data_IF_245392547537
#
_entry.id   IF_245392547537
#
_cell.length_a   1.000
_cell.length_b   1.000
_cell.length_c   1.000
_cell.angle_alpha   90.00
_cell.angle_beta   90.00
_cell.angle_gamma   90.00
#
_symmetry.space_group_name_H-M   'P 1'
#
loop_
_entity.id
_entity.type
_entity.pdbx_description
1 polymer ?
#
# COMPACT_ATOMS: atom_id res chain seq x y z
N UNK A 1 -9.70 8.20 -5.82
CA UNK A 1 -10.41 6.73 -6.36
C UNK A 1 -11.33 6.65 -7.72
N UNK A 2 -12.19 7.70 -7.51
CA UNK A 2 -13.05 7.69 -9.06
C UNK A 2 -12.51 7.95 -10.00
N UNK A 3 -10.88 8.23 -10.56
CA UNK A 3 -10.66 8.74 -11.59
C UNK A 3 -10.39 6.81 -12.05
N UNK A 4 -9.42 6.04 -10.73
CA UNK A 4 -9.22 4.96 -11.03
C UNK A 4 -10.29 3.88 -11.69
N UNK A 5 -11.44 4.42 -10.83
CA UNK A 5 -12.59 3.46 -11.38
C UNK A 5 -13.27 3.90 -12.78
N UNK A 6 -12.93 5.06 -13.14
CA UNK A 6 -13.38 5.61 -14.56
C UNK A 6 -12.62 5.29 -15.58
N UNK A 7 -11.45 3.98 -15.44
CA UNK A 7 -10.23 3.97 -16.39
C UNK A 7 -9.26 4.19 -16.65
N UNK A 8 -8.89 5.04 -15.82
CA UNK A 8 -6.93 6.23 -15.79
C UNK A 8 -6.69 4.97 -15.06
N UNK A 9 -6.03 4.62 -15.90
CA UNK A 9 -5.23 3.18 -15.46
C UNK A 9 -3.48 3.98 -15.68
N UNK A 10 -3.22 4.92 -16.45
CA UNK A 10 -1.74 5.67 -16.45
C UNK A 10 -1.70 7.01 -15.21
N UNK A 11 -0.83 6.85 -14.97
CA UNK A 11 -0.38 8.30 -14.18
C UNK A 11 1.27 8.62 -14.45
N UNK A 12 1.39 9.57 -14.46
CA UNK A 12 3.40 9.92 -14.51
C UNK A 12 4.06 10.12 -13.13
N UNK A 13 3.45 9.87 -11.76
CA UNK A 13 3.85 9.25 -10.45
C UNK A 13 4.97 8.30 -10.55
N UNK A 14 6.40 8.27 -10.71
CA UNK A 14 7.25 7.18 -10.49
C UNK A 14 7.01 6.70 -8.67
N UNK A 15 7.84 5.71 -9.03
CA UNK A 15 8.36 4.94 -7.63
C UNK A 15 9.19 5.68 -6.76
N UNK A 16 10.18 6.50 -7.63
CA UNK A 16 10.94 7.71 -7.07
C UNK A 16 10.24 8.43 -6.22
N UNK A 17 9.27 9.11 -7.35
CA UNK A 17 8.50 10.25 -6.49
C UNK A 17 7.92 10.17 -5.29
N UNK A 18 6.96 8.52 -5.41
CA UNK A 18 6.68 8.06 -4.11
C UNK A 18 7.33 7.91 -3.02
N UNK A 19 8.44 7.53 -3.13
CA UNK A 19 8.91 7.76 -1.73
C UNK A 19 9.68 9.05 -1.34
N UNK A 20 9.43 10.05 -1.71
CA UNK A 20 9.65 11.34 -1.48
C UNK A 20 8.29 11.37 -0.64
N UNK A 21 7.19 10.61 -0.29
CA UNK A 21 5.87 11.27 0.01
C UNK A 21 5.75 9.86 1.11
N UNK A 22 6.61 8.70 1.54
CA UNK A 22 6.56 8.16 2.87
C UNK A 22 7.32 6.81 2.55
N UNK A 23 7.44 5.99 3.34
CA UNK A 23 7.84 4.86 3.62
C UNK A 23 6.95 3.76 3.55
N UNK A 24 5.88 4.12 3.94
CA UNK A 24 4.64 3.26 3.73
C UNK A 24 3.27 3.62 2.81
N UNK A 25 3.07 1.97 2.12
CA UNK A 25 1.88 2.25 1.62
C UNK A 25 1.15 1.48 0.26
N UNK A 26 0.43 1.65 -0.44
CA UNK A 26 -0.08 0.25 -0.82
C UNK A 26 -0.69 1.21 -2.29
N UNK A 27 -0.96 0.49 -3.55
CA UNK A 27 -1.45 0.84 -4.69
C UNK A 27 -1.14 0.10 -6.16
N UNK A 28 -1.31 0.43 -6.73
CA UNK A 28 -0.86 -0.26 -8.08
C UNK A 28 -0.05 0.16 -9.46
N UNK A 29 0.14 -0.58 -10.27
CA UNK A 29 1.04 -0.14 -11.24
C UNK A 29 0.57 1.03 -12.31
N UNK A 30 1.20 1.27 -13.52
CA UNK A 30 -0.08 1.42 -14.93
C UNK A 30 -0.18 0.67 -15.67
N UNK A 31 -1.41 0.46 -16.44
CA UNK A 31 -2.04 -0.60 -16.87
C UNK A 31 -2.58 -1.86 -16.04
N UNK A 32 -2.84 -1.03 -15.06
CA UNK A 32 -3.43 -1.82 -13.51
C UNK A 32 -2.04 -3.70 -13.43
N UNK A 33 -0.84 -3.09 -14.16
CA UNK A 33 0.05 -4.63 -14.22
C UNK A 33 0.62 -4.75 -12.60
N UNK A 34 -0.20 -5.27 -11.83
CA UNK A 34 -0.43 -6.00 -10.68
C UNK A 34 -0.87 -4.73 -9.61
N UNK A 35 -0.12 -5.20 -7.79
CA UNK A 35 -0.41 -4.67 -6.95
C UNK A 35 0.53 -4.03 -6.63
N UNK A 36 0.43 -2.65 -5.56
CA UNK A 36 1.88 -2.42 -5.34
C UNK A 36 1.86 -2.67 -3.43
N UNK A 37 3.00 -2.57 -3.30
CA UNK A 37 3.03 -2.63 -1.55
C UNK A 37 4.91 -2.09 -1.50
N UNK A 38 4.48 -1.01 -0.22
CA UNK A 38 5.35 -0.37 0.21
C UNK A 38 5.64 -0.57 1.25
N UNK A 39 6.72 -0.75 2.55
CA UNK A 39 6.81 -0.81 3.36
C UNK A 39 8.71 -0.40 3.86
N UNK A 40 9.11 0.46 4.93
CA UNK A 40 10.13 0.37 5.07
C UNK A 40 11.13 1.03 3.92
N UNK A 41 10.61 1.72 3.36
CA UNK A 41 10.85 2.27 1.89
C UNK A 41 11.19 1.08 1.32
N UNK A 42 10.88 0.12 0.90
CA UNK A 42 11.01 -1.35 0.33
C UNK A 42 9.74 -1.39 -0.70
N UNK A 43 10.07 -1.29 -2.60
CA UNK A 43 8.51 -1.08 -2.67
C UNK A 43 8.12 -2.58 -4.06
N UNK A 44 7.84 -3.21 -3.89
CA UNK A 44 7.47 -4.49 -4.28
C UNK A 44 6.10 -4.44 -5.31
N UNK A 45 6.40 -4.92 -6.60
CA UNK A 45 5.38 -5.13 -7.29
C UNK A 45 4.63 -6.77 -7.19
N UNK A 46 3.11 -7.55 -6.87
CA UNK A 46 2.65 -8.19 -6.69
C UNK A 46 2.37 -8.52 -8.16
N UNK A 47 2.22 -9.62 -8.62
CA UNK A 47 1.58 -9.90 -10.32
C UNK A 47 0.34 -11.00 -10.25
N UNK A 48 -0.04 -10.86 -11.23
CA UNK A 48 -1.41 -11.93 -11.08
C UNK A 48 -1.17 -13.80 -11.25
N UNK A 49 0.51 -13.13 -11.91
CA UNK A 49 0.88 -14.67 -12.35
C UNK A 49 1.77 -15.29 -11.27
N UNK A 50 1.27 -14.79 -9.76
CA UNK A 50 1.92 -15.47 -8.56
C UNK A 50 3.40 -14.91 -8.48
N UNK A 51 3.87 -14.17 -9.25
CA UNK A 51 5.44 -13.20 -8.67
C UNK A 51 5.47 -12.48 -7.93
N UNK A 52 6.22 -11.90 -7.38
CA UNK A 52 6.42 -10.79 -6.30
C UNK A 52 7.95 -10.23 -6.95
N UNK A 53 7.96 -9.13 -7.30
CA UNK A 53 9.39 -8.67 -7.65
C UNK A 53 9.94 -7.43 -6.71
N UNK A 54 11.11 -6.91 -6.43
CA UNK A 54 11.12 -5.60 -6.21
C UNK A 54 10.51 -4.30 -6.97
N UNK A 55 10.58 -3.10 -7.28
CA UNK A 55 9.62 -2.41 -7.85
C UNK A 55 10.83 -1.77 -8.10
N UNK A 56 11.06 -1.14 -9.46
CA UNK A 56 11.98 -0.41 -10.44
C UNK A 56 11.99 1.49 -9.84
N UNK A 57 12.72 1.80 -9.73
CA UNK A 57 12.19 3.63 -9.13
C UNK A 57 11.66 4.57 -10.24
N UNK A 58 11.84 4.07 -11.61
CA UNK A 58 11.02 4.47 -12.68
C UNK A 58 9.72 3.74 -13.39
N UNK A 59 9.73 2.99 -12.65
CA UNK A 59 7.86 2.75 -12.68
C UNK A 59 6.96 3.61 -12.72
N UNK A 60 5.63 3.56 -12.74
CA UNK A 60 4.59 4.24 -12.87
C UNK A 60 3.69 3.72 -12.03
N UNK A 61 2.62 4.70 -11.72
CA UNK A 61 1.37 4.46 -10.98
C UNK A 61 0.52 5.44 -11.52
N UNK A 62 -0.85 4.93 -11.45
CA UNK A 62 -1.94 5.86 -11.71
C UNK A 62 -2.37 5.99 -10.14
N UNK A 63 -2.18 5.07 -9.38
CA UNK A 63 -2.75 5.50 -8.44
C UNK A 63 -2.19 4.49 -7.06
N UNK A 64 -1.54 5.76 -5.88
CA UNK A 64 -0.74 5.02 -5.30
C UNK A 64 -1.47 5.88 -3.37
N UNK A 65 -1.18 5.29 -2.38
CA UNK A 65 -1.74 5.74 -1.11
C UNK A 65 0.17 5.43 -0.39
N UNK A 66 0.77 6.95 0.05
CA UNK A 66 2.02 6.32 0.70
C UNK A 66 1.94 7.36 1.91
N UNK A 67 2.35 7.17 3.57
CA UNK A 67 2.65 7.86 4.41
C UNK A 67 3.96 8.05 4.88
N UNK A 68 4.53 8.03 5.85
CA UNK A 68 5.57 8.46 6.66
C UNK A 68 5.09 7.25 8.23
N UNK A 69 5.24 6.06 8.12
CA UNK A 69 4.48 5.06 9.36
C UNK A 69 4.90 5.61 10.27
N UNK A 70 4.48 5.88 11.46
CA UNK A 70 4.84 6.60 13.06
C UNK A 70 3.66 5.22 13.60
N UNK A 71 3.95 4.47 13.93
CA UNK A 71 2.98 3.81 14.98
C UNK A 71 2.72 4.46 16.42
N UNK A 72 2.09 4.77 17.21
CA UNK A 72 1.74 4.49 17.99
C UNK A 72 1.22 3.37 19.03
N UNK A 73 0.69 2.22 18.63
CA UNK A 73 0.30 1.23 18.54
C UNK A 73 1.12 0.36 18.77
N UNK A 74 1.51 -1.00 19.16
CA UNK A 74 2.22 -2.30 19.60
C UNK A 74 1.28 -3.19 19.89
N UNK A 75 0.97 -3.93 19.12
CA UNK A 75 -0.07 -5.33 20.09
C UNK A 75 0.58 -5.96 19.45
N UNK A 76 0.50 -7.46 20.20
CA UNK A 76 1.32 -8.85 20.38
C UNK A 76 -0.25 -10.13 20.67
N UNK A 77 -0.31 -10.83 19.20
CA UNK A 77 -1.07 -12.29 19.17
C UNK A 77 -0.28 -13.17 19.74
N UNK A 78 -0.86 -13.89 20.36
CA UNK A 78 -0.01 -15.53 21.09
C UNK A 78 -0.62 -16.62 20.26
N UNK A 79 -1.88 -16.08 20.23
CA UNK A 79 -2.97 -17.21 19.45
C UNK A 79 -3.38 -16.55 18.44
N UNK A 80 -4.02 -17.61 17.10
CA UNK A 80 -4.66 -17.02 16.08
C UNK A 80 -5.66 -16.38 16.07
N UNK A 81 -5.70 -15.39 15.34
CA UNK A 81 -6.53 -13.94 15.18
C UNK A 81 -7.25 -13.88 14.09
N UNK A 82 -8.50 -13.29 13.93
CA UNK A 82 -9.05 -13.25 12.29
C UNK A 82 -8.94 -11.60 11.71
N UNK A 83 -8.96 -11.59 10.91
CA UNK A 83 -8.98 -10.32 9.93
C UNK A 83 -9.92 -9.07 11.25
N UNK A 84 -11.26 -9.68 11.37
CA UNK A 84 -12.17 -9.08 12.16
C UNK A 84 -12.30 -9.10 13.28
N UNK A 85 -11.15 -9.75 13.82
CA UNK A 85 -10.32 -9.59 15.38
C UNK A 85 -9.42 -8.38 15.29
N UNK A 86 -8.66 -8.58 14.37
CA UNK A 86 -7.65 -7.24 14.36
C UNK A 86 -7.72 -6.13 14.37
N UNK A 87 -9.20 -6.22 13.52
CA UNK A 87 -10.17 -4.71 13.01
C UNK A 87 -10.73 -4.17 14.55
N UNK A 88 -11.05 -4.97 15.32
CA UNK A 88 -11.78 -4.28 16.42
C UNK A 88 -11.37 -4.27 17.82
N UNK A 89 -10.21 -4.32 17.40
CA UNK A 89 -8.41 -3.57 18.31
C UNK A 89 -8.26 -2.86 17.77
N UNK A 90 -8.23 -2.61 16.27
CA UNK A 90 -7.84 -0.81 16.04
C UNK A 90 -8.70 -0.12 15.72
N UNK A 91 -10.27 -0.33 15.84
CA UNK A 91 -11.31 0.49 16.08
C UNK A 91 -11.47 0.94 17.66
N UNK A 92 -10.84 0.22 18.33
CA UNK A 92 -11.45 0.32 20.00
C UNK A 92 -10.05 1.60 20.20
N UNK A 93 -8.83 1.35 19.65
CA UNK A 93 -7.67 2.03 20.28
C UNK A 93 -7.64 4.05 19.39
N UNK A 94 -8.64 3.62 18.63
CA UNK A 94 -9.40 5.11 17.63
C UNK A 94 -10.63 5.60 17.94
N UNK A 95 -11.69 5.69 19.16
CA UNK A 95 -13.04 5.96 18.74
C UNK A 95 -13.15 6.90 18.17
N UNK A 96 -12.40 7.65 17.73
CA UNK A 96 -13.06 8.95 16.78
C UNK A 96 -12.98 9.21 15.40
N UNK A 97 -13.51 8.48 14.90
CA UNK A 97 -14.21 7.83 13.52
C UNK A 97 -15.32 7.65 13.78
#
# INVERSE_FOLDING_TARGET
MSALLSGVYEGETTIADLLRHGDFGLGTFNELDGEMIAFSSQVYQLRADGSARAAKPEQKTPFAVMTWFQPQYRKVFDTPVSRQHIHDVIDQQNPLR
#
